data_IF_299430625411
#
_entry.id   IF_299430625411
#
_cell.length_a   1.000
_cell.length_b   1.000
_cell.length_c   1.000
_cell.angle_alpha   90.00
_cell.angle_beta   90.00
_cell.angle_gamma   90.00
#
_symmetry.space_group_name_H-M   'P 1'
#
loop_
_entity.id
_entity.type
_entity.pdbx_description
1 polymer ?
#
# COMPACT_ATOMS: atom_id res chain seq x y z
N UNK A 1 9.52 -18.76 -6.04
CA UNK A 1 8.97 -17.51 -6.22
C UNK A 1 10.01 -16.46 -6.62
N UNK A 2 9.64 -15.49 -7.93
CA UNK A 2 10.88 -14.50 -7.69
C UNK A 2 10.32 -13.43 -7.06
N UNK A 3 12.09 -11.97 -7.17
CA UNK A 3 11.74 -11.14 -5.90
C UNK A 3 10.33 -10.12 -6.07
N UNK A 4 10.57 -9.51 -7.62
CA UNK A 4 9.43 -9.04 -8.23
C UNK A 4 8.19 -9.15 -8.01
N UNK A 5 7.86 -10.62 -8.33
CA UNK A 5 5.89 -11.44 -7.81
C UNK A 5 6.33 -11.29 -6.15
N UNK A 6 6.77 -11.52 -5.37
CA UNK A 6 6.39 -11.27 -3.82
C UNK A 6 6.16 -9.71 -3.84
N UNK A 7 7.18 -8.83 -4.41
CA UNK A 7 6.61 -7.55 -4.50
C UNK A 7 5.60 -7.03 -4.83
N UNK A 8 5.03 -7.37 -5.66
CA UNK A 8 3.51 -6.69 -6.35
C UNK A 8 2.91 -8.05 -5.60
N UNK A 9 3.03 -8.52 -5.06
CA UNK A 9 1.81 -9.77 -4.17
C UNK A 9 1.66 -8.33 -2.77
N UNK A 10 2.93 -7.92 -2.02
CA UNK A 10 2.33 -7.50 -1.10
C UNK A 10 1.81 -6.05 -0.98
N UNK A 11 1.99 -5.89 -2.07
CA UNK A 11 0.96 -3.82 -2.60
C UNK A 11 -0.66 -4.62 -2.42
N UNK A 12 -0.74 -5.92 -2.67
CA UNK A 12 -2.79 -6.39 -2.99
C UNK A 12 -2.97 -7.03 -1.57
N UNK A 13 -3.82 -6.32 -0.81
CA UNK A 13 -4.56 -6.96 0.17
C UNK A 13 -5.95 -7.75 -0.10
N UNK A 14 -6.08 -8.48 1.01
CA UNK A 14 -6.69 -9.41 0.81
C UNK A 14 -7.99 -9.06 1.26
N UNK A 15 -9.09 -9.34 0.27
CA UNK A 15 -10.34 -8.24 0.24
C UNK A 15 -10.07 -7.12 -0.81
N UNK A 16 -11.57 -6.34 -0.76
CA UNK A 16 -12.30 -5.15 -1.17
C UNK A 16 -11.84 -4.10 -0.25
N UNK A 17 -10.98 -2.83 -0.32
CA UNK A 17 -11.33 -2.44 0.87
C UNK A 17 -11.68 -0.95 0.25
N UNK A 18 -12.86 -0.07 0.71
CA UNK A 18 -13.22 1.24 -0.12
C UNK A 18 -12.58 2.31 0.72
N UNK A 19 -12.05 3.43 0.05
CA UNK A 19 -11.07 4.57 1.15
C UNK A 19 -11.93 5.15 2.30
N UNK A 20 -13.50 4.85 2.29
CA UNK A 20 -14.24 5.26 3.32
C UNK A 20 -14.58 3.97 4.26
N UNK A 21 -14.18 2.61 3.98
CA UNK A 21 -14.47 2.18 5.30
C UNK A 21 -13.10 1.85 5.97
N UNK A 22 -12.15 2.62 5.41
CA UNK A 22 -10.69 2.19 6.09
C UNK A 22 -10.79 3.14 7.54
N UNK A 23 -9.61 2.55 8.23
CA UNK A 23 -9.57 2.63 9.91
C UNK A 23 -8.80 3.71 9.74
N UNK A 24 -8.38 4.54 10.82
CA UNK A 24 -6.89 4.72 11.03
C UNK A 24 -6.39 3.40 11.66
N UNK A 25 -4.85 3.18 11.53
CA UNK A 25 -4.30 1.92 12.65
C UNK A 25 -4.79 1.13 11.94
N UNK A 26 -5.81 0.11 11.21
CA UNK A 26 -6.05 -0.95 10.67
C UNK A 26 -5.23 -1.84 9.69
N UNK A 27 -5.05 -2.98 10.25
CA UNK A 27 -4.39 -3.67 9.68
C UNK A 27 -5.31 -4.59 8.88
N UNK A 28 -4.90 -4.87 7.27
CA UNK A 28 -5.68 -5.74 6.13
C UNK A 28 -4.16 -6.58 6.02
N UNK A 29 -4.30 -8.38 6.13
CA UNK A 29 -3.74 -9.13 5.42
C UNK A 29 -3.05 -8.87 4.12
N UNK A 30 -2.00 -9.02 3.88
CA UNK A 30 -1.34 -8.71 2.36
C UNK A 30 -1.49 -10.14 1.62
N UNK A 31 -1.79 -10.14 0.65
CA UNK A 31 -1.91 -11.84 -0.43
C UNK A 31 -0.25 -12.57 -0.25
N UNK A 32 0.72 -11.58 0.20
CA UNK A 32 1.83 -12.30 0.38
C UNK A 32 2.00 -12.99 2.06
N UNK A 33 1.90 -14.24 2.24
CA UNK A 33 1.76 -14.56 3.32
C UNK A 33 2.66 -13.59 4.62
N UNK A 34 1.68 -13.72 5.82
CA UNK A 34 1.79 -13.37 7.37
C UNK A 34 2.64 -11.88 7.08
N UNK A 35 2.09 -11.26 6.20
CA UNK A 35 2.70 -9.82 5.77
C UNK A 35 1.19 -8.90 5.68
N UNK A 36 1.03 -7.82 6.64
CA UNK A 36 0.02 -6.71 6.69
C UNK A 36 0.48 -5.49 6.22
N UNK A 37 -0.62 -5.20 5.66
CA UNK A 37 -0.54 -3.38 5.40
C UNK A 37 -1.38 -2.85 6.27
N UNK A 38 -0.69 -1.40 7.09
CA UNK A 38 -1.78 -0.48 8.00
C UNK A 38 -2.20 0.57 7.05
N UNK A 39 -3.36 1.00 7.49
CA UNK A 39 -4.31 2.56 6.64
C UNK A 39 -3.76 2.96 7.82
N UNK A 40 -3.79 4.17 7.25
CA UNK A 40 -3.72 5.69 8.21
C UNK A 40 -4.92 6.39 7.84
N UNK A 41 -5.49 7.14 8.49
CA UNK A 41 -6.57 7.78 8.33
C UNK A 41 -6.71 8.85 8.99
N UNK A 42 -6.67 10.62 8.31
CA UNK A 42 -6.55 11.62 9.06
C UNK A 42 -7.48 12.12 8.43
N UNK A 43 -7.78 13.38 9.09
CA UNK A 43 -8.45 14.76 8.94
C UNK A 43 -7.54 16.07 8.83
N UNK A 44 -7.71 16.27 7.53
CA UNK A 44 -7.05 17.73 7.41
C UNK A 44 -7.55 19.02 8.20
N UNK A 45 -6.99 19.92 8.16
CA UNK A 45 -7.62 21.35 8.27
C UNK A 45 -8.79 21.84 7.67
N UNK A 46 -8.82 21.23 6.49
CA UNK A 46 -10.16 21.49 5.67
C UNK A 46 -11.54 20.62 5.51
N UNK A 47 -11.24 19.61 6.83
CA UNK A 47 -12.29 18.34 6.52
C UNK A 47 -12.02 17.25 5.39
N UNK A 48 -11.12 17.53 5.07
CA UNK A 48 -10.46 16.62 4.01
C UNK A 48 -10.30 14.89 4.54
N UNK A 49 -11.08 13.81 4.13
CA UNK A 49 -10.29 13.00 4.69
C UNK A 49 -9.02 12.21 3.79
N UNK A 50 -7.71 12.68 4.31
CA UNK A 50 -7.01 11.38 3.78
C UNK A 50 -6.53 9.92 4.10
N UNK A 51 -6.16 9.72 3.44
CA UNK A 51 -5.82 7.90 2.96
C UNK A 51 -4.64 7.54 3.30
N UNK A 52 -3.68 6.62 3.89
CA UNK A 52 -2.37 6.36 3.67
C UNK A 52 -2.57 4.45 3.88
N UNK A 53 -1.64 4.40 3.32
CA UNK A 53 -1.33 2.73 3.21
C UNK A 53 0.67 2.98 3.23
N UNK A 54 0.51 2.64 4.88
CA UNK A 54 2.08 2.09 5.34
C UNK A 54 3.08 3.19 4.79
N UNK A 55 2.58 4.35 5.29
CA UNK A 55 2.71 5.91 5.39
C UNK A 55 2.62 6.05 3.80
N UNK A 56 1.93 5.47 2.80
CA UNK A 56 2.24 5.97 1.24
C UNK A 56 0.44 6.46 1.26
N UNK A 57 0.39 8.03 1.06
CA UNK A 57 -0.77 8.94 0.58
C UNK A 57 -1.32 8.16 -0.46
N UNK A 58 -3.01 7.52 -0.66
CA UNK A 58 -3.42 7.31 -1.93
C UNK A 58 -3.63 8.76 -2.77
N UNK A 59 -3.07 8.41 -4.08
CA UNK A 59 -3.14 9.72 -5.24
C UNK A 59 -4.62 9.35 -5.96
N UNK A 60 -5.06 8.18 -5.75
CA UNK A 60 -6.44 8.18 -6.68
C UNK A 60 -7.00 7.10 -5.93
N UNK A 61 -8.62 6.94 -5.32
CA UNK A 61 -8.97 5.86 -4.62
C UNK A 61 -10.27 5.31 -5.30
N UNK A 62 -10.87 4.50 -5.14
CA UNK A 62 -12.13 3.83 -4.95
C UNK A 62 -12.26 3.53 -6.84
N UNK A 63 -11.15 3.15 -7.62
CA UNK A 63 -11.12 2.72 -9.27
C UNK A 63 -11.96 1.11 -9.06
N UNK A 64 -13.22 1.14 -9.49
CA UNK A 64 -13.76 -0.41 -9.45
C UNK A 64 -12.82 -1.22 -10.84
N UNK A 65 -12.71 -2.38 -10.16
CA UNK A 65 -12.69 -3.34 -10.88
C UNK A 65 -13.16 -4.72 -10.82
N UNK A 66 -13.26 -5.50 -12.43
CA UNK A 66 -14.39 -6.60 -12.19
C UNK A 66 -14.35 -7.80 -10.58
N UNK A 67 -13.40 -7.78 -10.41
CA UNK A 67 -12.67 -8.59 -9.25
C UNK A 67 -12.38 -7.52 -7.99
N UNK A 68 -12.45 -6.30 -7.49
CA UNK A 68 -11.99 -5.73 -6.45
C UNK A 68 -12.16 -3.75 -6.34
N UNK A 69 -11.18 -3.32 -6.05
CA UNK A 69 -10.88 -1.80 -5.77
C UNK A 69 -9.44 -1.30 -5.69
N UNK A 70 -9.29 -0.54 -6.90
CA UNK A 70 -7.58 -0.43 -6.95
C UNK A 70 -7.65 1.01 -6.47
N UNK A 71 -6.59 1.09 -5.30
CA UNK A 71 -6.43 2.55 -5.13
C UNK A 71 -4.70 2.89 -5.76
N UNK A 72 -4.21 3.96 -6.46
CA UNK A 72 -3.22 4.62 -6.79
C UNK A 72 -2.47 5.36 -5.43
N UNK A 73 -1.37 4.93 -5.07
CA UNK A 73 -0.40 5.55 -4.03
C UNK A 73 0.74 5.79 -4.72
N UNK A 74 1.57 7.17 -3.89
CA UNK A 74 2.38 7.50 -3.93
C UNK A 74 3.36 6.99 -4.37
N UNK A 75 3.83 6.08 -2.99
CA UNK A 75 4.82 5.60 -2.66
C UNK A 75 5.17 3.99 -2.90
N UNK A 76 5.93 3.79 -2.97
CA UNK A 76 6.19 2.17 -3.20
C UNK A 76 6.34 1.65 -1.71
N UNK A 77 5.56 0.52 -1.81
CA UNK A 77 4.92 -0.33 -0.34
C UNK A 77 6.35 -1.21 -0.05
N UNK A 78 6.92 -1.04 0.58
CA UNK A 78 8.12 -2.22 1.16
C UNK A 78 8.06 -2.97 2.67
N UNK A 79 8.12 -4.31 2.06
CA UNK A 79 8.24 -5.49 3.30
C UNK A 79 9.00 -5.25 4.09
N UNK A 80 8.99 -5.27 5.13
CA UNK A 80 10.01 -4.61 6.32
C UNK A 80 10.97 -6.20 6.56
N UNK A 81 10.73 -7.42 5.93
CA UNK A 81 10.96 -8.91 6.43
C UNK A 81 12.57 -8.77 5.76
N UNK A 82 12.85 -7.80 5.05
CA UNK A 82 14.47 -8.48 3.58
C UNK A 82 14.72 -7.31 3.10
N UNK A 83 15.46 -7.06 3.33
CA UNK A 83 16.64 -5.76 2.07
C UNK A 83 16.30 -6.01 0.85
N UNK A 84 15.09 -5.10 -0.35
CA UNK A 84 14.61 -5.17 -0.92
C UNK A 84 16.08 -4.99 -2.17
N UNK A 85 16.78 -3.71 -1.53
CA UNK A 85 17.83 -3.25 -2.08
C UNK A 85 19.39 -3.49 -1.87
N UNK A 86 19.37 -4.44 -1.38
CA UNK A 86 20.37 -5.75 -1.37
C UNK A 86 21.08 -6.09 -2.54
N UNK A 87 22.40 -4.96 -2.87
CA UNK A 87 23.02 -5.12 -4.19
C UNK A 87 22.64 -4.14 -5.52
N UNK A 88 21.40 -3.86 -4.83
CA UNK A 88 21.16 -2.55 -6.45
C UNK A 88 21.40 -1.27 -6.22
N UNK A 89 22.90 -1.56 -7.19
CA UNK A 89 23.51 0.36 -7.43
C UNK A 89 22.29 0.96 -7.93
N UNK A 90 21.47 1.92 -7.01
CA UNK A 90 20.65 2.67 -7.55
C UNK A 90 21.57 3.72 -8.29
N UNK A 91 21.57 4.32 -9.62
CA UNK A 91 22.19 5.19 -10.26
C UNK A 91 21.94 6.48 -9.31
N UNK A 92 23.16 7.33 -8.91
CA UNK A 92 23.34 8.20 -8.39
C UNK A 92 22.51 9.11 -8.78
N UNK A 93 21.08 10.08 -7.47
CA UNK A 93 20.32 10.85 -8.45
C UNK A 93 21.02 12.65 -8.64
N UNK A 94 21.03 12.75 -10.04
CA UNK A 94 21.93 13.78 -10.48
C UNK A 94 21.26 14.84 -9.67
#
# INVERSE_FOLDING_TARGET
MTALKEFLMYHVAQGAYYSQDLRDGQFMPSILNEQYLQAGVRVDGCSRRLVEVNVSPLYRSDIAASNGVIHVIDWILKPDDRDWCDGIILPKRR
#
